data_IF_797692341309
#
_entry.id   IF_797692341309
#
_cell.length_a   1.000
_cell.length_b   1.000
_cell.length_c   1.000
_cell.angle_alpha   90.00
_cell.angle_beta   90.00
_cell.angle_gamma   90.00
#
_symmetry.space_group_name_H-M   'P 1'
#
loop_
_entity.id
_entity.type
_entity.pdbx_description
1 polymer ?
#
# COMPACT_ATOMS: atom_id res chain seq x y z
N UNK A 1 39.99 30.35 19.95
CA UNK A 1 39.79 28.63 19.41
C UNK A 1 38.98 27.82 19.63
N UNK A 2 38.35 27.44 18.35
CA UNK A 2 37.37 26.09 18.98
C UNK A 2 37.66 25.28 19.81
N UNK A 3 37.00 24.93 20.43
CA UNK A 3 37.38 23.85 21.47
C UNK A 3 37.24 22.78 20.56
N UNK A 4 37.99 22.56 19.76
CA UNK A 4 38.03 20.78 19.54
C UNK A 4 38.09 19.30 20.26
N UNK A 5 36.72 19.54 20.73
CA UNK A 5 36.44 18.12 21.26
C UNK A 5 34.83 18.29 22.20
N UNK A 6 34.23 17.49 21.46
CA UNK A 6 32.84 17.13 22.07
C UNK A 6 32.83 16.27 23.46
N UNK A 7 32.60 17.20 24.41
CA UNK A 7 32.69 16.61 25.66
C UNK A 7 31.53 15.15 25.90
N UNK A 8 32.28 14.13 26.55
CA UNK A 8 30.66 13.17 27.01
C UNK A 8 29.57 13.16 27.15
N UNK A 9 29.18 14.32 27.28
CA UNK A 9 27.87 14.54 27.72
C UNK A 9 27.52 14.56 26.25
N UNK A 10 28.01 15.37 24.80
CA UNK A 10 27.79 15.47 23.98
C UNK A 10 27.53 14.48 22.91
N UNK A 11 28.09 13.29 23.87
CA UNK A 11 28.28 11.94 22.96
C UNK A 11 27.16 11.08 23.72
N UNK A 12 26.82 11.50 24.96
CA UNK A 12 25.61 10.58 25.56
C UNK A 12 24.29 11.00 25.26
N UNK A 13 23.92 12.48 24.76
CA UNK A 13 22.72 13.29 24.26
C UNK A 13 22.59 13.07 22.57
N UNK A 14 24.09 12.71 22.24
CA UNK A 14 23.67 12.04 20.59
C UNK A 14 23.25 10.53 20.14
N UNK A 15 23.29 9.66 21.28
CA UNK A 15 23.22 8.27 21.63
C UNK A 15 21.47 8.77 21.94
N UNK A 16 21.67 8.96 23.13
CA UNK A 16 19.62 8.97 23.18
C UNK A 16 18.85 9.95 22.26
N UNK A 17 19.50 10.94 21.15
CA UNK A 17 18.78 11.49 19.69
C UNK A 17 18.54 10.45 18.90
N UNK A 18 19.56 9.24 18.65
CA UNK A 18 19.63 8.40 17.61
C UNK A 18 18.52 7.24 18.04
N UNK A 19 18.72 6.66 19.57
CA UNK A 19 17.51 5.79 19.90
C UNK A 19 16.27 6.69 19.75
N UNK A 20 15.84 7.61 20.34
CA UNK A 20 14.60 8.14 19.75
C UNK A 20 14.41 8.80 17.96
N UNK A 21 15.37 8.75 17.24
CA UNK A 21 14.97 8.73 16.33
C UNK A 21 14.71 7.05 15.51
N UNK A 22 15.63 6.01 16.47
CA UNK A 22 14.82 4.42 15.65
C UNK A 22 13.91 4.42 15.95
N UNK A 23 13.53 4.31 17.53
CA UNK A 23 11.36 4.30 17.69
C UNK A 23 10.46 5.02 17.31
N UNK A 24 10.96 5.88 16.84
CA UNK A 24 10.26 7.07 15.93
C UNK A 24 9.79 6.19 14.41
N UNK A 25 11.71 5.72 13.85
CA UNK A 25 11.34 5.22 12.64
C UNK A 25 10.50 3.85 12.87
N UNK A 26 10.37 3.18 13.50
CA UNK A 26 9.71 1.91 13.99
C UNK A 26 8.31 1.95 14.34
N UNK A 27 8.21 3.09 14.79
CA UNK A 27 6.65 3.32 15.24
C UNK A 27 6.01 4.07 13.76
N UNK A 28 6.62 4.87 13.00
CA UNK A 28 6.18 5.18 11.40
C UNK A 28 5.89 3.74 10.40
N UNK A 29 7.23 3.08 10.95
CA UNK A 29 6.97 1.75 9.63
C UNK A 29 5.87 1.06 10.37
N UNK A 30 5.49 0.71 11.23
CA UNK A 30 4.09 0.38 11.87
C UNK A 30 2.72 0.73 11.35
N UNK A 31 3.22 1.95 11.83
CA UNK A 31 1.73 2.61 11.55
C UNK A 31 1.15 3.14 9.64
N UNK A 32 2.23 2.59 8.91
CA UNK A 32 2.47 2.51 7.33
C UNK A 32 1.99 1.30 6.99
N UNK A 33 2.37 -0.09 7.69
CA UNK A 33 2.09 -0.98 7.72
C UNK A 33 0.23 -1.30 7.74
N UNK A 34 -0.17 -0.50 8.81
CA UNK A 34 -1.51 -0.40 9.59
C UNK A 34 -1.98 0.75 8.38
N UNK A 35 -1.95 1.74 7.54
CA UNK A 35 -2.20 1.90 6.76
C UNK A 35 -2.62 1.28 5.75
N UNK A 36 -1.54 0.80 5.31
CA UNK A 36 -1.58 -0.37 4.16
C UNK A 36 -2.81 -1.19 3.85
N UNK A 37 -2.78 -1.69 5.06
CA UNK A 37 -3.61 -2.49 5.58
C UNK A 37 -5.04 -2.33 5.77
N UNK A 38 -5.29 -1.12 6.17
CA UNK A 38 -6.34 -0.45 5.98
C UNK A 38 -7.02 0.22 4.67
N UNK A 39 -6.02 0.52 3.68
CA UNK A 39 -6.51 0.78 2.56
C UNK A 39 -6.37 -0.38 1.53
N UNK A 40 -6.17 -1.46 1.71
CA UNK A 40 -6.40 -2.92 1.24
C UNK A 40 -7.82 -3.06 1.53
N UNK A 41 -8.71 -3.04 2.19
CA UNK A 41 -9.45 -3.77 2.96
C UNK A 41 -10.52 -2.35 2.24
N UNK A 42 -10.52 -1.00 1.92
CA UNK A 42 -11.27 0.19 1.69
C UNK A 42 -10.85 -0.86 0.24
N UNK A 43 -10.48 -0.86 -0.44
CA UNK A 43 -10.28 -1.53 -1.82
C UNK A 43 -10.96 -3.01 -1.97
N UNK A 44 -10.89 -3.57 -1.11
CA UNK A 44 -12.02 -4.66 -1.27
C UNK A 44 -13.27 -4.42 -1.03
N UNK A 45 -13.52 -3.18 -0.08
CA UNK A 45 -14.72 -3.03 0.13
C UNK A 45 -15.81 -2.20 -0.78
N UNK A 46 -14.57 -1.18 -1.25
CA UNK A 46 -14.96 -0.82 -2.74
C UNK A 46 -15.77 -1.58 -3.73
N UNK A 47 -14.44 -2.73 -4.41
CA UNK A 47 -14.98 -3.20 -5.25
C UNK A 47 -15.63 -4.44 -5.05
N UNK A 48 -16.38 -4.81 -3.70
CA UNK A 48 -17.64 -5.45 -3.18
C UNK A 48 -18.72 -4.85 -3.62
N UNK A 49 -18.67 -3.61 -3.32
CA UNK A 49 -19.94 -2.54 -3.42
C UNK A 49 -20.39 -2.56 -4.69
N UNK A 50 -19.33 -2.13 -6.07
CA UNK A 50 -19.54 -1.72 -7.08
C UNK A 50 -19.52 -3.49 -7.59
N UNK A 51 -19.32 -4.55 -7.43
CA UNK A 51 -20.37 -5.83 -7.87
C UNK A 51 -21.47 -6.22 -7.38
N UNK A 52 -21.99 -5.64 -6.39
CA UNK A 52 -23.31 -5.44 -5.99
C UNK A 52 -24.61 -4.31 -6.97
N UNK A 53 -23.41 -3.20 -7.12
CA UNK A 53 -24.43 -2.67 -7.97
C UNK A 53 -24.39 -3.05 -9.45
N UNK A 54 -23.74 -3.46 -9.75
CA UNK A 54 -23.66 -4.43 -11.28
C UNK A 54 -24.67 -5.21 -10.81
N UNK A 55 -24.77 -6.16 -9.99
CA UNK A 55 -25.68 -7.27 -9.66
C UNK A 55 -27.17 -7.05 -9.82
N UNK A 56 -27.44 -5.67 -9.01
CA UNK A 56 -29.00 -5.08 -8.91
C UNK A 56 -29.20 -4.90 -10.26
N UNK A 57 -28.34 -3.78 -10.66
CA UNK A 57 -28.83 -3.02 -12.19
C UNK A 57 -29.02 -4.27 -13.18
N UNK A 58 -28.24 -5.29 -13.49
CA UNK A 58 -29.13 -6.50 -13.91
C UNK A 58 -29.90 -7.46 -13.75
N UNK A 59 -29.90 -7.11 -12.69
CA UNK A 59 -31.47 -8.07 -11.95
C UNK A 59 -32.42 -7.18 -12.33
N UNK A 60 -32.73 -5.98 -11.83
CA UNK A 60 -33.36 -4.74 -12.61
C UNK A 60 -33.81 -4.91 -14.05
N UNK A 61 -32.68 -5.11 -14.89
CA UNK A 61 -32.65 -5.28 -16.03
C UNK A 61 -33.39 -6.21 -16.28
N UNK A 62 -32.99 -7.43 -16.21
CA UNK A 62 -33.54 -8.92 -16.53
C UNK A 62 -34.83 -8.67 -16.45
N UNK A 63 -35.55 -7.91 -14.76
CA UNK A 63 -37.13 -8.08 -14.48
C UNK A 63 -37.62 -7.38 -15.71
N UNK A 64 -36.73 -6.26 -16.33
CA UNK A 64 -37.60 -5.29 -16.77
C UNK A 64 -38.12 -6.33 -18.43
N UNK A 65 -37.02 -6.73 -19.10
CA UNK A 65 -36.93 -7.50 -19.94
C UNK A 65 -38.11 -8.63 -20.14
N UNK A 66 -37.70 -8.96 -18.40
CA UNK A 66 -39.46 -10.50 -18.38
C UNK A 66 -40.53 -9.63 -18.48
N UNK A 67 -40.57 -8.47 -17.98
CA UNK A 67 -42.24 -7.60 -17.89
C UNK A 67 -42.41 -7.31 -19.50
N UNK A 68 -41.13 -7.11 -20.39
CA UNK A 68 -41.61 -6.30 -21.47
C UNK A 68 -41.81 -7.77 -22.26
N UNK A 69 -41.23 -9.12 -22.17
CA UNK A 69 -42.32 -10.62 -22.41
C UNK A 69 -43.16 -10.99 -22.35
N UNK A 70 -43.62 -11.11 -21.34
CA UNK A 70 -45.07 -11.09 -20.74
C UNK A 70 -46.10 -9.67 -21.57
N UNK A 71 -45.41 -8.71 -21.66
CA UNK A 71 -46.68 -7.69 -22.53
C UNK A 71 -46.83 -8.27 -24.05
N UNK A 72 -45.58 -8.56 -24.27
CA UNK A 72 -45.82 -9.08 -25.96
C UNK A 72 -46.37 -10.55 -25.47
N UNK A 73 -46.23 -11.52 -24.80
CA UNK A 73 -46.80 -12.64 -24.89
C UNK A 73 -48.28 -12.84 -24.76
N UNK A 74 -48.81 -11.43 -24.39
CA UNK A 74 -49.96 -10.76 -23.78
C UNK A 74 -50.86 -9.84 -25.59
N UNK A 75 -50.00 -9.53 -26.13
CA UNK A 75 -50.19 -9.58 -27.39
C UNK A 75 -50.68 -10.08 -28.81
N UNK A 76 -52.23 -10.24 -29.78
CA UNK A 76 -52.05 -11.20 -30.65
C UNK A 76 -51.39 -11.57 -31.37
N UNK A 77 -50.04 -11.64 -31.74
CA UNK A 77 -49.22 -11.70 -32.86
C UNK A 77 -49.08 -12.72 -32.77
N UNK A 78 -48.61 -13.00 -34.29
CA UNK A 78 -48.24 -14.02 -34.90
C UNK A 78 -47.47 -14.03 -36.25
N UNK A 79 -46.56 -15.05 -36.64
CA UNK A 79 -45.92 -15.40 -37.11
C UNK A 79 -44.19 -15.12 -36.99
N UNK A 80 -43.85 -14.40 -38.10
CA UNK A 80 -42.34 -13.61 -38.27
C UNK A 80 -42.00 -12.63 -37.13
N UNK A 81 -43.46 -12.35 -36.30
CA UNK A 81 -42.80 -11.19 -35.48
C UNK A 81 -42.99 -11.43 -34.02
N UNK A 82 -43.69 -12.37 -34.10
CA UNK A 82 -43.40 -13.37 -32.72
C UNK A 82 -41.81 -14.00 -32.45
N UNK A 83 -41.11 -14.28 -33.63
CA UNK A 83 -40.31 -15.03 -33.71
C UNK A 83 -39.28 -14.28 -33.52
N UNK A 84 -39.50 -12.82 -34.05
CA UNK A 84 -38.09 -12.02 -34.22
C UNK A 84 -38.03 -11.15 -32.58
N UNK A 85 -38.71 -11.32 -31.67
CA UNK A 85 -38.89 -10.67 -31.11
C UNK A 85 -38.93 -11.54 -29.63
N UNK A 86 -38.77 -13.07 -29.84
CA UNK A 86 -38.34 -13.87 -28.80
C UNK A 86 -36.63 -13.81 -28.86
N UNK A 87 -36.42 -13.87 -30.77
CA UNK A 87 -34.85 -13.72 -30.78
C UNK A 87 -33.98 -12.17 -30.23
N UNK A 88 -35.20 -10.90 -30.34
CA UNK A 88 -34.57 -9.70 -30.06
C UNK A 88 -34.19 -9.95 -28.08
N UNK A 89 -35.34 -10.69 -27.42
CA UNK A 89 -35.16 -10.89 -25.89
C UNK A 89 -34.43 -11.64 -25.41
N UNK A 90 -33.91 -12.97 -26.17
CA UNK A 90 -32.66 -13.54 -25.79
C UNK A 90 -31.38 -13.20 -26.25
N UNK A 91 -31.74 -12.20 -27.00
CA UNK A 91 -29.62 -11.38 -27.68
C UNK A 91 -29.75 -10.39 -26.55
N UNK A 92 -31.06 -9.79 -25.96
CA UNK A 92 -30.79 -8.74 -24.98
C UNK A 92 -30.32 -9.17 -23.96
N UNK A 93 -31.22 -10.65 -22.93
CA UNK A 93 -30.19 -11.08 -22.13
C UNK A 93 -29.07 -11.76 -22.09
N UNK A 94 -28.58 -11.88 -23.34
CA UNK A 94 -27.10 -12.49 -23.83
C UNK A 94 -26.49 -11.27 -23.51
N UNK A 95 -26.21 -10.38 -24.07
CA UNK A 95 -25.97 -8.63 -23.85
C UNK A 95 -25.72 -8.66 -22.15
N UNK A 96 -26.84 -8.79 -21.50
CA UNK A 96 -26.76 -8.26 -20.45
C UNK A 96 -25.83 -9.13 -19.55
N UNK A 97 -25.78 -10.08 -20.13
CA UNK A 97 -25.09 -11.42 -18.94
C UNK A 97 -23.13 -10.93 -19.88
N UNK A 98 -23.63 -10.65 -20.89
CA UNK A 98 -21.60 -10.08 -21.36
C UNK A 98 -21.83 -8.40 -20.75
N UNK A 99 -22.26 -8.01 -20.72
CA UNK A 99 -21.90 -6.67 -20.10
C UNK A 99 -21.73 -6.66 -18.33
N UNK A 100 -22.32 -7.96 -17.96
CA UNK A 100 -21.78 -8.57 -16.46
C UNK A 100 -20.76 -8.93 -15.81
N UNK A 101 -20.31 -10.12 -17.07
CA UNK A 101 -19.27 -10.28 -17.06
C UNK A 101 -18.32 -9.34 -17.50
N UNK A 102 -18.10 -8.38 -18.00
CA UNK A 102 -17.03 -7.24 -18.69
C UNK A 102 -17.02 -6.50 -17.32
N UNK A 103 -18.13 -6.33 -16.48
CA UNK A 103 -17.79 -5.47 -15.54
C UNK A 103 -17.17 -5.80 -14.21
N UNK A 104 -17.64 -7.23 -14.03
CA UNK A 104 -16.99 -7.89 -12.78
C UNK A 104 -15.47 -8.42 -13.42
N UNK A 105 -15.25 -8.79 -14.35
CA UNK A 105 -13.24 -8.36 -15.26
C UNK A 105 -13.07 -7.09 -14.97
N UNK A 106 -13.82 -6.30 -15.15
CA UNK A 106 -13.43 -4.76 -15.33
C UNK A 106 -12.75 -4.08 -13.27
N UNK A 107 -13.63 -4.62 -12.55
CA UNK A 107 -13.46 -4.13 -10.95
C UNK A 107 -12.40 -5.21 -10.78
N UNK A 108 -12.66 -6.78 -11.25
CA UNK A 108 -11.21 -7.30 -11.07
C UNK A 108 -9.71 -7.15 -11.32
N UNK A 109 -9.86 -6.37 -12.24
CA UNK A 109 -8.41 -6.03 -12.55
C UNK A 109 -8.16 -4.59 -12.27
N UNK A 110 -9.27 -3.62 -11.88
CA UNK A 110 -8.88 -2.31 -11.11
C UNK A 110 -8.59 -2.72 -9.70
N UNK A 111 -8.73 -3.81 -9.39
CA UNK A 111 -8.32 -4.22 -7.89
C UNK A 111 -6.79 -4.73 -7.95
N UNK A 112 -6.74 -5.60 -8.25
CA UNK A 112 -5.39 -6.08 -8.74
C UNK A 112 -4.20 -4.59 -9.14
N UNK A 113 -5.21 -4.00 -10.45
CA UNK A 113 -3.98 -2.37 -10.27
C UNK A 113 -3.62 -1.87 -9.31
N UNK A 114 -4.97 -1.60 -8.24
CA UNK A 114 -4.46 -1.06 -6.88
C UNK A 114 -3.75 -1.62 -5.92
N UNK A 115 -3.92 -2.87 -5.85
CA UNK A 115 -3.48 -3.49 -5.19
C UNK A 115 -1.78 -3.54 -5.19
N UNK A 116 -1.54 -3.95 -6.65
CA UNK A 116 -0.13 -3.70 -7.00
C UNK A 116 0.75 -2.67 -6.62
N UNK A 117 -0.31 -1.48 -6.97
CA UNK A 117 0.33 -0.18 -6.73
C UNK A 117 1.03 0.13 -4.93
N UNK A 118 -0.04 -0.75 -4.14
CA UNK A 118 -0.17 -0.45 -2.94
C UNK A 118 1.68 -1.64 -2.42
N UNK A 119 1.57 -2.68 -2.83
CA UNK A 119 2.71 -3.30 -3.16
C UNK A 119 3.87 -3.20 -3.51
N UNK A 120 3.77 -1.95 -4.42
CA UNK A 120 4.70 -1.41 -5.01
C UNK A 120 5.49 -0.33 -4.10
N UNK A 121 4.20 0.24 -3.40
CA UNK A 121 4.70 1.52 -2.58
C UNK A 121 5.55 0.83 -1.13
N UNK A 122 4.90 -0.21 -0.72
CA UNK A 122 5.29 -0.64 0.83
C UNK A 122 6.70 -1.04 0.68
N UNK A 123 6.88 -2.08 -0.85
CA UNK A 123 8.41 -2.51 -1.33
C UNK A 123 9.38 -0.94 -1.13
N UNK A 124 8.90 0.09 -1.70
CA UNK A 124 9.61 1.37 -1.47
C UNK A 124 9.92 2.16 -0.59
N UNK A 125 8.72 1.93 0.47
CA UNK A 125 9.07 2.36 1.86
C UNK A 125 9.97 1.58 2.71
N UNK A 126 9.83 0.35 2.24
CA UNK A 126 11.00 -0.73 2.89
C UNK A 126 11.83 -0.62 2.91
N UNK A 127 12.55 -0.34 1.37
CA UNK A 127 13.63 0.23 0.95
C UNK A 127 14.71 0.88 1.66
N UNK A 128 13.30 2.27 1.70
CA UNK A 128 14.37 3.30 1.96
C UNK A 128 14.48 3.27 3.92
N UNK A 129 13.49 2.73 4.08
CA UNK A 129 13.53 2.62 5.44
C UNK A 129 15.11 1.56 6.09
N UNK A 130 15.22 0.46 5.18
CA UNK A 130 16.32 0.07 5.19
C UNK A 130 17.34 0.50 5.47
N UNK A 131 17.65 1.05 4.12
CA UNK A 131 18.83 2.47 3.61
C UNK A 131 18.81 3.44 4.53
N UNK A 132 18.30 4.02 5.47
CA UNK A 132 18.27 5.15 6.29
C UNK A 132 18.68 4.05 7.83
N UNK A 133 18.04 2.90 8.23
CA UNK A 133 18.38 2.22 9.48
C UNK A 133 20.01 1.77 8.64
N UNK A 134 20.90 1.50 7.83
CA UNK A 134 21.75 1.08 7.66
C UNK A 134 23.00 2.25 7.37
N UNK A 135 22.52 3.62 7.41
CA UNK A 135 22.95 4.81 7.34
C UNK A 135 23.27 5.20 8.39
N UNK A 136 22.12 4.82 9.77
CA UNK A 136 22.22 5.09 11.08
C UNK A 136 23.17 4.28 11.70
N UNK A 137 23.26 3.23 11.34
CA UNK A 137 24.21 1.59 12.23
C UNK A 137 25.39 1.96 11.38
N UNK A 138 25.82 2.39 10.10
CA UNK A 138 27.31 2.77 9.92
C UNK A 138 27.69 4.08 10.92
N UNK A 139 26.93 5.35 11.06
CA UNK A 139 27.25 6.26 11.73
C UNK A 139 27.83 5.91 13.29
N UNK A 140 27.03 4.95 13.62
CA UNK A 140 27.22 4.49 14.93
C UNK A 140 28.82 3.85 15.01
N UNK A 141 29.00 2.80 13.91
CA UNK A 141 29.74 1.98 14.06
C UNK A 141 31.52 3.68 14.14
N UNK A 142 31.33 4.41 13.02
CA UNK A 142 31.88 5.46 12.51
C UNK A 142 32.34 6.43 14.15
N UNK A 143 31.13 6.33 14.80
CA UNK A 143 31.18 7.10 15.98
C UNK A 143 31.87 6.29 17.37
N UNK A 144 32.02 5.18 17.48
CA UNK A 144 32.62 4.34 18.20
C UNK A 144 33.73 4.00 17.34
N UNK A 145 34.55 3.68 16.38
CA UNK A 145 35.52 4.26 16.27
C UNK A 145 36.58 5.12 16.78
N UNK A 146 36.00 6.44 15.95
CA UNK A 146 35.89 7.73 16.68
C UNK A 146 36.50 7.77 17.61
N UNK A 147 36.17 7.39 19.00
CA UNK A 147 35.64 7.46 20.40
C UNK A 147 37.17 6.41 20.82
N UNK A 148 37.15 4.86 20.36
CA UNK A 148 38.04 4.10 20.29
C UNK A 148 39.31 5.56 19.91
N UNK A 149 39.57 5.76 19.22
CA UNK A 149 40.99 6.42 18.20
C UNK A 149 40.95 7.79 19.02
N UNK A 150 39.74 8.42 19.68
CA UNK A 150 40.52 9.66 20.74
C UNK A 150 41.03 9.23 21.79
N UNK A 151 40.65 8.12 22.62
CA UNK A 151 40.92 7.29 24.02
C UNK A 151 42.56 6.98 23.53
N UNK A 152 43.15 6.10 22.63
CA UNK A 152 44.23 5.97 22.06
C UNK A 152 45.25 6.82 22.16
N UNK A 153 44.68 7.81 22.12
CA UNK A 153 45.86 9.23 21.44
C UNK A 153 45.61 9.78 23.20
N UNK A 154 44.57 9.76 23.72
CA UNK A 154 44.90 10.44 25.04
C UNK A 154 45.40 9.23 26.13
N UNK A 155 45.69 7.98 25.71
CA UNK A 155 46.82 7.44 26.40
C UNK A 155 47.93 7.84 25.83
N UNK A 156 48.28 7.61 24.92
CA UNK A 156 49.63 8.26 24.30
C UNK A 156 50.07 9.15 24.46
N UNK A 157 49.15 10.55 24.78
CA UNK A 157 49.78 11.41 25.01
C UNK A 157 49.80 11.25 27.25
N UNK A 158 49.07 10.76 27.88
CA UNK A 158 49.43 10.52 29.35
C UNK A 158 50.93 9.71 29.65
N UNK A 159 51.18 9.12 28.40
CA UNK A 159 52.71 8.33 28.72
C UNK A 159 53.45 9.49 28.07
N UNK A 160 53.41 10.13 27.06
CA UNK A 160 54.68 11.15 26.89
C UNK A 160 54.77 11.89 28.00
N UNK A 161 53.91 12.36 28.69
CA UNK A 161 53.92 13.03 29.94
C UNK A 161 54.71 12.45 30.84
N UNK A 162 54.27 11.21 31.40
CA UNK A 162 55.12 10.50 32.07
C UNK A 162 56.47 10.19 31.84
N UNK A 163 57.37 10.19 30.74
CA UNK A 163 57.86 9.66 30.44
C UNK A 163 59.52 11.27 30.39
N UNK A 164 58.32 12.29 30.51
CA UNK A 164 59.31 13.53 30.67
C UNK A 164 59.18 14.49 31.88
N UNK A 165 59.04 13.54 33.11
CA UNK A 165 59.07 14.20 34.36
C UNK A 165 60.09 12.94 34.64
#
# INVERSE_FOLDING_TARGET
MPRIGGTLADLLDTGAAMDRSGGAAIDSGTRAREVTAAVRSEIDGVASTLRGHFAELAAGLREQIAAGRARLESADWHGSSRLNAAEADAALHADVDRVLVAADEGVHRLSAELLGRIEGFETQVATEFTAVLGAIDEAYRGLAQATRTFAEQLEAADRTIRFSR
#
